data_IF_373927777380
#
_entry.id   IF_373927777380
#
_cell.length_a   1.000
_cell.length_b   1.000
_cell.length_c   1.000
_cell.angle_alpha   90.00
_cell.angle_beta   90.00
_cell.angle_gamma   90.00
#
_symmetry.space_group_name_H-M   'P 1'
#
loop_
_entity.id
_entity.type
_entity.pdbx_description
1 polymer ?
#
# COMPACT_ATOMS: atom_id res chain seq x y z
N UNK A 1 -8.18 -2.93 19.40
CA UNK A 1 -8.67 -4.17 19.26
C UNK A 1 -8.67 -4.50 20.81
N UNK A 2 -9.83 -4.97 21.23
CA UNK A 2 -9.10 -5.50 22.74
C UNK A 2 -8.51 -7.38 22.42
N UNK A 3 -7.71 -7.51 23.08
CA UNK A 3 -7.22 -8.46 23.35
C UNK A 3 -7.62 -9.83 24.03
N UNK A 4 -8.56 -10.49 22.97
CA UNK A 4 -9.71 -11.87 23.49
C UNK A 4 -8.58 -12.61 24.06
N UNK A 5 -8.63 -12.57 25.51
CA UNK A 5 -8.01 -14.07 26.07
C UNK A 5 -8.54 -15.17 26.73
N UNK A 6 -8.69 -16.37 26.75
CA UNK A 6 -9.21 -17.90 26.79
C UNK A 6 -9.76 -17.56 28.37
N UNK A 7 -10.36 -17.98 28.85
CA UNK A 7 -10.90 -17.39 30.60
C UNK A 7 -10.37 -19.43 31.04
N UNK A 8 -10.12 -20.23 30.60
CA UNK A 8 -9.52 -22.18 30.39
C UNK A 8 -8.45 -22.17 29.92
N UNK A 9 -7.97 -23.10 30.31
CA UNK A 9 -6.73 -23.83 30.01
C UNK A 9 -7.73 -24.69 28.77
N UNK A 10 -6.11 -24.89 27.20
CA UNK A 10 -6.93 -26.14 26.16
C UNK A 10 -6.85 -27.60 26.81
N UNK A 11 -7.67 -28.02 26.14
CA UNK A 11 -7.88 -29.22 26.18
C UNK A 11 -7.21 -29.98 25.05
N UNK A 12 -6.80 -31.36 25.43
CA UNK A 12 -5.57 -32.20 24.71
C UNK A 12 -5.96 -31.94 23.18
N UNK A 13 -7.35 -32.16 22.83
CA UNK A 13 -7.83 -32.00 21.54
C UNK A 13 -7.76 -30.47 20.71
N UNK A 14 -8.05 -29.56 21.75
CA UNK A 14 -7.57 -28.38 21.14
C UNK A 14 -6.18 -28.18 20.81
N UNK A 15 -5.32 -28.34 21.64
CA UNK A 15 -3.65 -28.12 21.49
C UNK A 15 -3.49 -29.23 20.26
N UNK A 16 -3.60 -29.80 19.99
CA UNK A 16 -3.34 -30.69 18.87
C UNK A 16 -3.97 -29.94 17.81
N UNK A 17 -5.52 -29.56 17.57
CA UNK A 17 -5.51 -28.96 16.20
C UNK A 17 -5.25 -27.74 16.06
N UNK A 18 -4.58 -26.75 17.25
CA UNK A 18 -3.75 -25.79 16.94
C UNK A 18 -2.22 -26.11 16.67
N UNK A 19 -1.71 -27.49 17.13
CA UNK A 19 -0.63 -27.69 16.96
C UNK A 19 -0.53 -27.67 15.27
N UNK A 20 -1.62 -28.65 14.39
CA UNK A 20 -1.68 -28.33 13.37
C UNK A 20 -1.80 -27.11 12.08
N UNK A 21 -2.42 -26.25 12.83
CA UNK A 21 -2.98 -25.09 12.19
C UNK A 21 -1.65 -24.58 12.25
N UNK A 22 -0.97 -24.06 13.28
CA UNK A 22 0.18 -23.64 13.77
C UNK A 22 1.52 -23.84 12.44
N UNK A 23 1.78 -25.37 12.09
CA UNK A 23 2.49 -26.33 11.56
C UNK A 23 2.27 -26.01 10.16
N UNK A 24 0.71 -25.46 9.54
CA UNK A 24 0.27 -25.33 8.13
C UNK A 24 0.71 -23.90 7.74
N UNK A 25 0.37 -23.13 9.07
CA UNK A 25 0.88 -21.42 8.65
C UNK A 25 2.64 -21.21 8.80
N UNK A 26 3.18 -21.90 9.42
CA UNK A 26 4.78 -21.87 9.59
C UNK A 26 5.24 -22.81 7.84
N UNK A 27 4.44 -23.39 7.28
CA UNK A 27 4.76 -23.98 6.23
C UNK A 27 4.88 -23.03 4.81
N UNK A 28 3.36 -22.21 5.30
CA UNK A 28 2.83 -21.67 4.11
C UNK A 28 3.45 -20.21 4.29
N UNK A 29 3.44 -19.44 4.97
CA UNK A 29 3.90 -18.26 5.31
C UNK A 29 5.52 -17.49 5.02
N UNK A 30 6.22 -18.46 4.58
CA UNK A 30 7.70 -17.41 4.31
C UNK A 30 7.07 -17.62 2.66
N UNK A 31 6.70 -18.70 1.83
CA UNK A 31 6.58 -18.23 -0.01
C UNK A 31 5.62 -17.43 0.06
N UNK A 32 4.46 -17.17 0.93
CA UNK A 32 3.67 -15.98 1.19
C UNK A 32 4.23 -14.54 0.94
N UNK A 33 5.22 -14.49 1.85
CA UNK A 33 6.10 -13.27 2.38
C UNK A 33 6.86 -13.18 0.73
N UNK A 34 7.59 -14.04 0.15
CA UNK A 34 8.36 -14.17 -0.93
C UNK A 34 7.81 -13.97 -2.26
N UNK A 35 6.85 -14.16 -2.21
CA UNK A 35 5.68 -13.88 -3.38
C UNK A 35 5.40 -12.16 -3.35
N UNK A 36 5.25 -12.17 -1.96
CA UNK A 36 4.35 -10.36 -1.87
C UNK A 36 5.95 -9.72 -2.07
N UNK A 37 6.83 -9.69 -1.70
CA UNK A 37 8.12 -9.09 -1.58
C UNK A 37 8.16 -9.13 -3.59
N UNK A 38 8.23 -10.48 -4.06
CA UNK A 38 8.22 -9.90 -5.84
C UNK A 38 7.88 -9.45 -6.85
N UNK A 39 6.55 -9.19 -5.68
CA UNK A 39 5.65 -7.99 -6.55
C UNK A 39 5.70 -6.61 -5.96
N UNK A 40 6.18 -6.65 -5.33
CA UNK A 40 6.24 -5.18 -4.69
C UNK A 40 7.79 -4.85 -5.31
N UNK A 41 8.81 -5.29 -5.26
CA UNK A 41 10.05 -5.06 -6.29
C UNK A 41 9.65 -5.17 -7.69
N UNK A 42 8.37 -5.52 -8.39
CA UNK A 42 8.01 -4.92 -9.67
C UNK A 42 7.91 -3.80 -9.46
N UNK A 43 7.13 -2.70 -8.67
CA UNK A 43 6.86 -1.51 -8.03
C UNK A 43 7.75 -0.11 -8.54
N UNK A 44 8.87 -0.18 -9.22
CA UNK A 44 9.71 0.91 -9.81
C UNK A 44 8.57 1.59 -10.67
N UNK A 45 8.25 0.95 -11.59
CA UNK A 45 6.87 2.35 -12.35
C UNK A 45 5.75 3.07 -11.62
N UNK A 46 5.90 2.56 -10.30
CA UNK A 46 4.79 2.96 -9.80
C UNK A 46 5.76 4.39 -8.69
N UNK A 47 6.63 4.04 -8.15
CA UNK A 47 7.82 5.16 -7.51
C UNK A 47 8.01 5.66 -8.62
N UNK A 48 8.42 5.49 -9.62
CA UNK A 48 8.67 6.95 -10.42
C UNK A 48 7.81 7.76 -10.96
N UNK A 49 6.39 7.24 -11.14
CA UNK A 49 4.96 7.81 -11.42
C UNK A 49 4.68 9.08 -10.19
N UNK A 50 4.98 8.79 -8.83
CA UNK A 50 4.90 9.68 -7.70
C UNK A 50 6.01 10.21 -7.34
N UNK A 51 6.70 10.01 -7.92
CA UNK A 51 8.06 11.21 -8.23
C UNK A 51 7.95 12.19 -9.19
N UNK A 52 7.39 11.60 -10.20
CA UNK A 52 6.51 12.61 -11.64
C UNK A 52 5.45 13.63 -11.25
N UNK A 53 4.70 12.77 -10.09
CA UNK A 53 3.73 13.68 -9.47
C UNK A 53 3.92 14.83 -8.23
N UNK A 54 5.30 14.69 -7.76
CA UNK A 54 5.57 15.39 -6.35
C UNK A 54 6.35 16.52 -7.00
N UNK A 55 7.49 16.27 -8.06
CA UNK A 55 7.67 17.16 -8.84
C UNK A 55 7.26 18.11 -9.35
N UNK A 56 6.18 17.37 -9.72
CA UNK A 56 5.11 18.62 -10.68
C UNK A 56 4.83 19.45 -9.82
N UNK A 57 4.07 18.85 -8.69
CA UNK A 57 3.07 19.68 -7.67
C UNK A 57 3.92 20.64 -6.95
N UNK A 58 5.11 20.19 -7.09
CA UNK A 58 6.49 21.25 -5.94
C UNK A 58 7.19 22.92 -7.34
N UNK A 59 7.08 22.10 -8.61
CA UNK A 59 6.84 22.88 -9.59
C UNK A 59 5.83 24.17 -9.41
N UNK A 60 4.59 23.45 -9.16
CA UNK A 60 3.52 25.01 -8.61
C UNK A 60 3.54 25.82 -7.29
N UNK A 61 4.35 25.12 -6.95
CA UNK A 61 4.70 25.61 -5.00
C UNK A 61 3.52 25.61 -4.44
N UNK A 62 2.72 24.27 -4.90
CA UNK A 62 1.84 23.58 -4.40
C UNK A 62 2.46 22.75 -2.99
N UNK A 63 1.55 23.34 -1.72
CA UNK A 63 2.20 22.68 -0.74
C UNK A 63 1.16 21.34 -0.76
N UNK A 64 1.41 20.32 0.21
CA UNK A 64 0.41 18.96 0.66
C UNK A 64 -1.16 19.60 0.85
N UNK A 65 -0.96 21.00 1.50
CA UNK A 65 -2.43 21.38 2.32
C UNK A 65 -3.17 21.89 0.94
N UNK A 66 -2.90 22.38 0.31
CA UNK A 66 -3.22 22.90 -0.95
C UNK A 66 -3.46 21.54 -1.85
N UNK A 67 -2.64 20.84 -2.04
CA UNK A 67 -3.47 19.52 -3.04
C UNK A 67 -4.08 18.76 -2.20
N UNK A 68 -4.91 18.72 -1.19
CA UNK A 68 -5.30 18.30 0.04
C UNK A 68 -6.95 18.92 -0.40
N UNK A 69 -6.64 20.64 -0.25
CA UNK A 69 -7.97 21.25 -0.52
C UNK A 69 -8.51 20.77 -1.91
N UNK A 70 -7.35 20.75 -2.70
CA UNK A 70 -7.97 20.50 -5.05
C UNK A 70 -8.25 18.77 -4.77
N UNK A 71 -8.00 18.39 -4.19
CA UNK A 71 -8.23 16.85 -4.31
C UNK A 71 -9.27 16.03 -3.53
N UNK A 72 -9.36 16.66 -2.39
CA UNK A 72 -9.49 16.13 -1.15
C UNK A 72 -9.20 14.94 -0.75
N UNK A 73 -7.89 14.72 -1.04
CA UNK A 73 -7.12 13.54 -0.38
C UNK A 73 -6.62 14.23 0.78
N UNK A 74 -6.53 13.31 1.87
CA UNK A 74 -6.12 13.72 3.19
C UNK A 74 -4.28 13.73 3.31
N UNK A 75 -4.02 14.94 4.03
CA UNK A 75 -2.17 15.57 4.11
C UNK A 75 -1.83 14.00 4.35
N UNK A 76 -1.86 13.18 5.45
CA UNK A 76 -0.87 11.88 5.90
C UNK A 76 -1.04 11.09 4.52
N UNK A 77 -2.44 10.78 3.78
CA UNK A 77 -2.56 9.98 2.50
C UNK A 77 -1.72 10.55 1.61
N UNK A 78 -1.56 11.87 1.47
CA UNK A 78 -0.59 12.12 0.09
C UNK A 78 0.75 11.86 0.55
N UNK A 79 1.34 12.16 2.18
CA UNK A 79 2.11 12.51 2.58
C UNK A 79 3.34 10.80 2.29
N UNK A 80 2.25 9.88 2.59
CA UNK A 80 3.02 8.54 2.77
C UNK A 80 3.06 8.43 0.97
N UNK A 81 1.66 8.33 0.06
CA UNK A 81 1.94 8.21 -1.20
C UNK A 81 3.54 8.91 -1.61
N UNK A 82 4.18 10.18 -1.35
CA UNK A 82 5.18 10.58 -1.57
C UNK A 82 6.09 10.58 -1.23
N UNK A 83 6.47 9.49 0.01
CA UNK A 83 7.01 9.16 0.73
C UNK A 83 7.52 7.58 0.49
N UNK A 84 6.85 7.13 -0.18
CA UNK A 84 6.71 5.65 -1.05
C UNK A 84 5.96 4.50 0.18
N UNK A 85 5.88 5.15 1.72
CA UNK A 85 5.09 4.67 2.52
C UNK A 85 3.63 3.71 2.31
N UNK A 86 3.00 4.07 1.24
CA UNK A 86 1.58 4.08 0.38
C UNK A 86 1.74 3.13 -0.75
N UNK A 87 2.61 1.44 -0.07
CA UNK A 87 2.84 0.60 -1.14
C UNK A 87 1.35 0.82 -2.13
N UNK A 88 0.43 0.92 -2.04
CA UNK A 88 -0.80 0.20 -3.83
C UNK A 88 -2.19 1.14 -3.49
N UNK A 89 -1.61 2.74 -4.21
CA UNK A 89 -2.50 3.64 -4.62
C UNK A 89 -3.69 3.06 -5.67
N UNK A 90 -4.87 3.62 -4.91
CA UNK A 90 -6.15 3.83 -6.27
C UNK A 90 -5.71 4.11 -7.57
N UNK A 91 -5.80 3.93 -8.92
CA UNK A 91 -5.69 4.58 -9.80
C UNK A 91 -6.50 6.12 -9.89
N UNK A 92 -7.64 5.99 -9.69
CA UNK A 92 -8.28 7.22 -8.91
C UNK A 92 -7.35 8.04 -7.95
N UNK A 93 -7.27 7.58 -7.19
CA UNK A 93 -5.81 8.63 -6.22
C UNK A 93 -4.66 9.44 -7.70
N UNK A 94 -4.49 8.80 -8.10
CA UNK A 94 -2.91 8.66 -8.90
C UNK A 94 -3.35 10.07 -10.07
N UNK A 95 -4.95 9.67 -10.72
CA UNK A 95 -5.83 10.77 -11.90
C UNK A 95 -5.99 12.49 -10.66
N UNK A 96 -6.56 12.03 -9.39
CA UNK A 96 -7.14 12.90 -8.68
C UNK A 96 -5.69 14.19 -8.51
N UNK A 97 -4.94 13.18 -8.07
CA UNK A 97 -3.49 14.19 -7.98
C UNK A 97 -3.00 15.05 -9.23
N UNK A 98 -2.92 13.66 -10.75
CA UNK A 98 -2.41 14.36 -11.43
C UNK A 98 -3.05 15.53 -11.94
N UNK A 99 -4.61 15.43 -11.93
CA UNK A 99 -5.49 16.46 -12.62
C UNK A 99 -5.16 17.71 -11.69
N UNK A 100 -4.79 17.55 -10.51
CA UNK A 100 -4.67 18.80 -9.46
C UNK A 100 -3.32 19.28 -10.04
N UNK A 101 -2.31 18.63 -10.27
CA UNK A 101 -1.07 19.59 -11.04
C UNK A 101 -0.95 19.76 -12.66
N UNK A 102 -2.13 19.56 -12.78
CA UNK A 102 -2.28 20.11 -14.40
C UNK A 102 -1.93 19.00 -15.57
N UNK A 103 -1.68 17.85 -14.82
CA UNK A 103 -1.20 16.93 -15.82
C UNK A 103 -2.48 15.39 -16.25
N UNK A 104 -2.44 14.81 -16.91
CA UNK A 104 -2.94 13.33 -17.50
C UNK A 104 -1.94 12.46 -17.12
N UNK A 105 -3.31 11.67 -16.42
CA UNK A 105 -2.32 9.89 -16.54
C UNK A 105 -3.05 9.29 -17.06
N UNK A 106 -1.70 9.12 -18.17
CA UNK A 106 -1.75 7.98 -19.14
C UNK A 106 -1.51 6.34 -18.72
N UNK A 107 -2.46 5.28 -19.37
CA UNK A 107 -1.84 4.02 -18.68
C UNK A 107 -1.92 3.19 -20.51
N UNK A 108 -1.16 2.46 -20.34
CA UNK A 108 -1.02 1.59 -21.55
C UNK A 108 0.11 0.33 -20.95
N UNK A 109 -0.45 -0.92 -21.93
CA UNK A 109 0.13 -2.10 -21.83
C UNK A 109 1.30 -2.29 -22.50
N UNK A 110 2.58 -2.65 -22.75
CA UNK A 110 3.65 -3.00 -22.98
C UNK A 110 3.57 -4.22 -23.41
N UNK A 111 4.44 -4.85 -24.24
CA UNK A 111 4.80 -6.28 -24.17
C UNK A 111 6.02 -6.84 -23.13
N UNK A 112 5.61 -7.73 -22.74
CA UNK A 112 6.59 -8.03 -21.43
C UNK A 112 7.92 -8.56 -21.55
#
# INVERSE_FOLDING_TARGET
MKRITRERRLTSEEASRYATIRQQVAEELPRLIERHEQRVASGAPLEQLVAQLKAAREAKGLSLADLTALTGIDRSALSKLETGQRANPTLETLMRYAQAVGKRLVVSLAEP
#
